data_IF_144021472407
#
_entry.id   IF_144021472407
#
_cell.length_a   1.000
_cell.length_b   1.000
_cell.length_c   1.000
_cell.angle_alpha   90.00
_cell.angle_beta   90.00
_cell.angle_gamma   90.00
#
_symmetry.space_group_name_H-M   'P 1'
#
loop_
_entity.id
_entity.type
_entity.pdbx_description
1 polymer ?
#
# COMPACT_ATOMS: atom_id res chain seq x y z
N UNK A 1 13.17 7.38 -8.47
CA UNK A 1 13.70 6.85 -7.04
C UNK A 1 14.15 5.00 -8.65
N UNK A 2 15.37 4.51 -7.75
CA UNK A 2 15.95 3.66 -8.56
C UNK A 2 15.58 2.49 -7.67
N UNK A 3 14.73 1.46 -8.59
CA UNK A 3 14.36 -0.18 -8.02
C UNK A 3 13.18 0.29 -7.24
N UNK A 4 12.10 -0.36 -7.41
CA UNK A 4 10.97 -0.64 -6.77
C UNK A 4 11.67 -1.89 -5.68
N UNK A 5 12.59 -1.44 -5.10
CA UNK A 5 13.03 -2.70 -4.00
C UNK A 5 12.70 -1.69 -2.54
N UNK A 6 12.16 -1.06 -2.35
CA UNK A 6 11.53 -0.27 -1.25
C UNK A 6 9.91 0.02 -1.23
N UNK A 7 9.25 -0.33 -0.91
CA UNK A 7 7.58 0.09 -0.04
C UNK A 7 8.07 1.64 0.56
N UNK A 8 7.59 2.60 0.37
CA UNK A 8 7.69 3.83 0.96
C UNK A 8 5.95 4.29 1.53
N UNK A 9 5.46 3.92 3.12
CA UNK A 9 4.31 4.25 2.92
C UNK A 9 4.33 5.57 4.14
N UNK A 10 3.56 6.45 4.49
CA UNK A 10 3.43 7.46 5.28
C UNK A 10 2.78 7.17 6.71
N UNK A 11 3.79 7.31 7.67
CA UNK A 11 2.99 7.10 8.89
C UNK A 11 1.74 8.71 9.30
N UNK A 12 0.94 7.91 10.64
CA UNK A 12 -0.08 9.35 10.75
C UNK A 12 0.72 10.46 11.50
N UNK A 13 2.16 10.47 11.54
CA UNK A 13 3.13 11.91 11.95
C UNK A 13 2.90 12.24 10.72
N UNK A 14 3.13 11.97 9.12
CA UNK A 14 3.65 12.02 7.95
C UNK A 14 5.27 11.67 7.77
N UNK A 15 6.06 11.13 9.05
CA UNK A 15 6.92 10.19 8.41
C UNK A 15 7.38 9.26 7.45
N UNK A 16 7.92 8.80 6.75
CA UNK A 16 8.20 7.87 5.72
C UNK A 16 8.92 6.51 6.37
N UNK A 17 8.30 5.28 6.54
CA UNK A 17 8.47 4.01 6.53
C UNK A 17 9.34 3.29 5.18
N UNK A 18 10.26 2.58 5.29
CA UNK A 18 10.90 2.08 4.41
C UNK A 18 10.99 1.07 4.71
N UNK A 19 9.82 0.15 3.90
CA UNK A 19 9.90 -1.20 3.76
C UNK A 19 10.80 -2.15 2.79
N UNK A 20 11.86 -2.92 2.92
CA UNK A 20 12.52 -3.83 1.87
C UNK A 20 11.59 -5.09 0.89
N UNK A 21 11.66 -5.03 -0.17
CA UNK A 21 11.73 -5.62 -1.11
C UNK A 21 12.28 -6.95 -1.08
N UNK A 22 11.94 -8.26 -1.18
CA UNK A 22 12.86 -9.47 -1.19
C UNK A 22 12.43 -9.40 -3.29
N UNK A 23 13.44 -9.59 -3.64
CA UNK A 23 13.86 -9.45 -4.71
C UNK A 23 12.93 -10.48 -5.92
N UNK A 24 12.59 -10.07 -6.85
CA UNK A 24 11.84 -11.23 -7.38
C UNK A 24 10.14 -11.39 -8.04
N UNK A 25 9.18 -10.44 -6.94
CA UNK A 25 8.00 -10.62 -6.62
C UNK A 25 7.67 -9.04 -6.52
N UNK A 26 6.46 -8.81 -7.59
CA UNK A 26 5.81 -7.31 -7.45
C UNK A 26 4.44 -7.71 -6.08
N UNK A 27 4.50 -7.57 -5.08
CA UNK A 27 3.72 -7.68 -3.84
C UNK A 27 3.12 -6.70 -3.40
N UNK A 28 2.16 -6.43 -2.82
CA UNK A 28 1.38 -5.14 -2.66
C UNK A 28 0.96 -5.59 -0.70
N UNK A 29 0.76 -5.08 0.18
CA UNK A 29 1.08 -5.02 1.46
C UNK A 29 -0.24 -3.96 1.96
N UNK A 30 -0.97 -4.80 2.92
CA UNK A 30 -2.18 -4.31 3.44
C UNK A 30 -1.30 -3.44 5.38
N UNK A 31 -1.34 -2.34 5.22
CA UNK A 31 -0.52 -1.85 6.57
C UNK A 31 -1.45 -1.60 7.72
N UNK A 32 -0.96 -2.03 8.83
CA UNK A 32 -1.42 -1.66 10.04
C UNK A 32 -1.44 0.30 10.55
N UNK A 33 -2.05 1.05 10.57
CA UNK A 33 -1.69 2.29 11.06
C UNK A 33 -1.02 2.18 12.31
N UNK A 34 -1.74 1.65 13.55
CA UNK A 34 -1.31 1.35 14.89
C UNK A 34 0.28 1.01 15.30
N UNK A 35 0.33 -0.61 14.43
CA UNK A 35 1.31 -1.07 14.82
C UNK A 35 2.43 -1.06 13.88
N UNK A 36 2.11 -1.07 12.35
CA UNK A 36 2.81 -1.38 11.00
C UNK A 36 2.71 -2.29 10.52
N UNK A 37 2.12 -3.37 11.06
CA UNK A 37 2.25 -5.01 10.96
C UNK A 37 1.63 -5.28 9.56
N UNK A 38 2.27 -5.83 8.52
CA UNK A 38 1.35 -6.01 7.46
C UNK A 38 1.10 -6.99 6.49
N UNK A 39 0.30 -7.18 6.00
CA UNK A 39 -0.11 -8.49 5.21
C UNK A 39 0.52 -8.22 3.96
N UNK A 40 0.64 -9.07 3.16
CA UNK A 40 0.69 -9.51 1.82
C UNK A 40 -0.56 -9.86 1.17
N UNK A 41 -1.37 -9.21 0.09
CA UNK A 41 -1.72 -9.48 -0.86
C UNK A 41 -2.26 -9.59 -2.05
N UNK A 42 -2.92 -10.23 -2.30
CA UNK A 42 -3.01 -10.62 -4.10
C UNK A 42 -4.04 -9.79 -4.73
N UNK A 43 -3.00 -8.96 -5.61
CA UNK A 43 -3.55 -7.97 -6.36
C UNK A 43 -3.97 -8.18 -7.52
N UNK A 44 -3.62 -9.22 -8.74
CA UNK A 44 -3.75 -10.15 -9.77
C UNK A 44 -4.80 -8.80 -10.33
N UNK A 45 -6.11 -8.61 -9.63
CA UNK A 45 -7.00 -7.56 -10.29
C UNK A 45 -6.56 -6.43 -10.39
N UNK A 46 -5.71 -5.63 -9.57
CA UNK A 46 -5.34 -4.33 -10.19
C UNK A 46 -4.46 -4.52 -11.25
N UNK A 47 -3.72 -5.12 -11.32
CA UNK A 47 -2.60 -5.73 -12.19
C UNK A 47 -2.89 -5.94 -13.73
N UNK A 48 -4.23 -6.46 -13.89
CA UNK A 48 -4.77 -7.14 -15.42
C UNK A 48 -5.28 -5.60 -15.87
N UNK A 49 -6.14 -5.03 -14.45
CA UNK A 49 -7.06 -3.44 -14.64
C UNK A 49 -5.43 -2.29 -15.21
N UNK A 50 -4.41 -2.46 -14.73
CA UNK A 50 -3.23 -1.53 -15.26
C UNK A 50 -3.15 -1.99 -16.49
N UNK A 51 -3.07 -3.44 -17.03
CA UNK A 51 -2.83 -3.66 -18.35
C UNK A 51 -4.03 -3.11 -19.15
N UNK A 52 -5.28 -3.55 -19.15
CA UNK A 52 -5.88 -2.65 -19.73
C UNK A 52 -5.66 -1.21 -19.76
N UNK A 53 -5.82 -0.66 -19.36
CA UNK A 53 -5.74 0.74 -18.91
C UNK A 53 -4.53 1.09 -20.49
N UNK A 54 -3.32 0.41 -20.36
CA UNK A 54 -2.07 0.95 -21.05
C UNK A 54 -2.62 0.44 -22.42
N UNK A 55 -3.60 -0.79 -22.79
CA UNK A 55 -3.69 -1.23 -23.83
C UNK A 55 -4.68 -0.41 -24.54
N UNK A 56 -5.48 0.39 -23.73
CA UNK A 56 -6.88 1.81 -24.23
C UNK A 56 -6.04 2.84 -24.75
N UNK A 57 -5.07 3.12 -23.55
CA UNK A 57 -5.12 4.76 -23.35
C UNK A 57 -3.83 4.97 -24.63
N UNK A 58 -3.12 4.10 -24.83
CA UNK A 58 -1.46 3.68 -26.09
C UNK A 58 -0.56 4.02 -25.08
N UNK A 59 -0.67 4.25 -24.00
CA UNK A 59 0.26 4.92 -22.88
C UNK A 59 1.50 3.51 -22.55
N UNK A 60 2.79 3.31 -22.17
CA UNK A 60 3.36 2.73 -22.44
C UNK A 60 4.30 3.41 -20.62
N UNK A 61 5.08 2.12 -20.45
CA UNK A 61 5.68 1.95 -18.96
C UNK A 61 4.89 2.77 -18.31
N UNK A 62 3.36 1.69 -18.27
CA UNK A 62 2.64 2.75 -16.51
C UNK A 62 3.69 2.12 -15.71
N UNK A 63 3.67 3.06 -14.72
CA UNK A 63 3.66 2.64 -13.11
C UNK A 63 2.74 3.18 -12.21
N UNK A 64 2.55 1.86 -11.66
CA UNK A 64 1.28 2.42 -10.32
C UNK A 64 1.92 2.00 -9.05
N UNK A 65 1.06 2.80 -8.31
CA UNK A 65 1.29 2.60 -6.97
C UNK A 65 0.21 2.23 -6.07
N UNK A 66 -0.05 1.01 -5.10
CA UNK A 66 -0.91 0.71 -4.49
C UNK A 66 -0.87 0.65 -2.90
N UNK A 67 -1.68 1.77 -2.18
CA UNK A 67 -1.40 2.07 -0.71
C UNK A 67 -2.83 1.49 -0.37
N UNK A 68 -2.19 0.44 1.07
CA UNK A 68 -3.91 -0.03 1.48
C UNK A 68 -3.20 -0.28 2.93
N UNK A 69 -3.98 1.31 3.94
CA UNK A 69 -3.57 1.36 5.23
C UNK A 69 -4.93 0.86 5.93
N UNK A 70 -5.01 0.37 7.30
CA UNK A 70 -5.99 0.19 8.17
C UNK A 70 -5.80 0.14 9.58
N UNK A 71 -6.50 -0.66 10.14
CA UNK A 71 -6.21 -1.11 11.52
C UNK A 71 -6.41 -2.39 11.59
N UNK A 72 -5.37 -3.24 11.80
CA UNK A 72 -5.07 -4.77 12.48
C UNK A 72 -6.59 -5.18 13.58
N UNK A 73 -6.81 -6.52 13.86
CA UNK A 73 -7.82 -6.94 14.74
C UNK A 73 -7.13 -6.64 16.27
N UNK A 74 -5.55 -6.27 16.33
CA UNK A 74 -4.69 -6.58 17.52
C UNK A 74 -4.45 -5.41 17.91
N UNK A 75 -5.25 -3.94 17.21
CA UNK A 75 -4.70 -2.72 17.29
C UNK A 75 -6.07 -2.78 17.82
N UNK A 76 -6.10 -1.61 19.06
CA UNK A 76 -7.42 -0.92 19.10
C UNK A 76 -7.82 0.40 18.54
N UNK A 77 -8.52 0.28 17.74
CA UNK A 77 -9.38 1.21 16.56
C UNK A 77 -9.31 2.82 17.10
N UNK A 78 -8.55 3.59 16.77
CA UNK A 78 -8.89 5.01 16.94
C UNK A 78 -10.13 5.40 16.29
N UNK A 79 -11.31 4.50 17.20
CA UNK A 79 -12.63 5.23 16.78
C UNK A 79 -12.51 7.02 16.96
N UNK A 80 -12.51 7.63 16.41
CA UNK A 80 -12.45 9.07 16.56
C UNK A 80 -13.61 9.29 17.66
N UNK A 81 -12.83 9.79 19.05
CA UNK A 81 -13.79 9.53 20.37
C UNK A 81 -13.60 11.56 19.83
N UNK A 82 -14.95 11.54 19.12
CA UNK A 82 -15.49 13.20 18.92
C UNK A 82 -16.56 12.93 20.04
N UNK A 83 -16.18 13.66 21.20
CA UNK A 83 -16.79 14.38 22.40
C UNK A 83 -18.33 13.94 22.44
N UNK A 84 -19.29 13.57 22.85
CA UNK A 84 -20.10 13.87 23.19
C UNK A 84 -21.00 13.61 24.36
N UNK A 85 -20.42 14.69 25.46
CA UNK A 85 -20.74 14.82 27.27
C UNK A 85 -19.96 15.47 27.86
#
# INVERSE_FOLDING_TARGET
EETGRVDVTRDGSGGRLYRWRPAGEHRHYLVCRGCGASLAVDAEVVERWVTEVMEESGYRAVAHTLELSGWCAECPEEHGSGTAG
#
